data_IF_182808779233
#
_entry.id   IF_182808779233
#
_cell.length_a   1.000
_cell.length_b   1.000
_cell.length_c   1.000
_cell.angle_alpha   90.00
_cell.angle_beta   90.00
_cell.angle_gamma   90.00
#
_symmetry.space_group_name_H-M   'P 1'
#
loop_
_entity.id
_entity.type
_entity.pdbx_description
1 polymer ?
#
# COMPACT_ATOMS: atom_id res chain seq x y z
N UNK A 1 -0.61 19.28 -11.96
CA UNK A 1 -1.31 18.89 -11.03
C UNK A 1 -0.81 18.43 -9.66
N UNK A 2 0.57 18.07 -9.35
CA UNK A 2 0.92 18.20 -7.86
C UNK A 2 0.93 19.06 -7.26
N UNK A 3 0.92 20.88 -7.60
CA UNK A 3 1.35 21.82 -7.05
C UNK A 3 -0.74 22.37 -6.81
N UNK A 4 -1.44 22.31 -7.63
CA UNK A 4 -2.42 22.13 -7.99
C UNK A 4 -3.36 21.55 -6.53
N UNK A 5 -3.14 20.10 -6.72
CA UNK A 5 -3.66 19.59 -6.03
C UNK A 5 -3.16 19.66 -3.80
N UNK A 6 -1.94 20.20 -3.60
CA UNK A 6 -1.82 20.44 -2.68
C UNK A 6 -2.07 21.69 -2.49
N UNK A 7 -2.21 22.45 -3.02
CA UNK A 7 -2.63 24.00 -2.76
C UNK A 7 -4.27 23.25 -2.35
N UNK A 8 -4.83 22.81 -3.52
CA UNK A 8 -6.53 22.01 -2.84
C UNK A 8 -6.36 21.64 -1.89
N UNK A 9 -5.71 20.69 -1.30
CA UNK A 9 -5.37 20.10 0.30
C UNK A 9 -5.45 20.67 1.76
N UNK A 10 -4.81 22.09 1.12
CA UNK A 10 -4.39 22.93 2.02
C UNK A 10 -5.60 24.89 2.02
N UNK A 11 -6.88 24.45 1.61
CA UNK A 11 -7.51 25.23 1.55
C UNK A 11 -8.69 24.72 2.70
N UNK A 12 -9.52 25.44 2.76
CA UNK A 12 -10.27 25.57 4.05
C UNK A 12 -11.88 25.15 4.17
N UNK A 13 -11.96 23.38 4.68
CA UNK A 13 -11.39 22.92 5.77
C UNK A 13 -10.35 22.09 5.40
N UNK A 14 -8.71 22.58 5.96
CA UNK A 14 -7.27 21.93 5.63
C UNK A 14 -7.35 20.23 5.68
N UNK A 15 -7.36 19.56 4.78
CA UNK A 15 -7.61 18.07 4.16
C UNK A 15 -5.92 17.72 4.97
N UNK A 16 -6.22 16.49 6.36
CA UNK A 16 -4.74 16.27 6.25
C UNK A 16 -4.29 15.28 5.20
N UNK A 17 -3.01 15.09 4.75
CA UNK A 17 -2.91 14.39 3.77
C UNK A 17 -1.26 13.68 4.24
N UNK A 18 -0.87 12.56 3.23
CA UNK A 18 0.39 12.23 2.99
C UNK A 18 1.11 11.75 1.44
N UNK A 19 1.55 13.29 1.07
CA UNK A 19 1.89 12.74 -0.47
C UNK A 19 3.49 12.62 -0.91
N UNK A 20 4.09 11.12 -1.64
CA UNK A 20 5.32 11.26 -2.12
C UNK A 20 6.05 12.25 -2.90
N UNK A 21 6.69 13.09 -3.02
CA UNK A 21 7.20 13.69 -4.07
C UNK A 21 8.92 13.16 -4.53
N UNK A 22 9.04 13.37 -5.63
CA UNK A 22 10.06 12.77 -6.33
C UNK A 22 11.60 13.29 -5.70
N UNK A 23 12.52 12.73 -6.13
CA UNK A 23 13.70 12.96 -5.13
C UNK A 23 14.49 14.18 -6.06
N UNK A 24 14.14 14.81 -6.77
CA UNK A 24 14.59 15.90 -7.71
C UNK A 24 13.47 17.24 -7.40
N UNK A 25 12.38 17.15 -6.94
CA UNK A 25 11.93 17.94 -6.37
C UNK A 25 12.58 19.38 -5.13
N UNK A 26 12.09 20.14 -5.19
CA UNK A 26 13.30 21.36 -4.66
C UNK A 26 12.27 21.71 -3.21
N UNK A 27 13.48 21.75 -1.87
CA UNK A 27 12.59 21.93 -0.85
C UNK A 27 14.09 23.04 -0.42
N UNK A 28 13.12 23.66 0.43
CA UNK A 28 13.95 24.63 1.42
C UNK A 28 14.69 24.63 2.59
N UNK A 29 16.01 24.95 2.55
CA UNK A 29 16.55 24.70 4.09
C UNK A 29 16.02 25.53 5.26
N UNK A 30 16.19 25.02 6.39
CA UNK A 30 15.84 26.05 7.58
C UNK A 30 16.19 27.51 7.47
N UNK A 31 17.88 27.51 7.45
CA UNK A 31 18.43 28.94 7.40
C UNK A 31 18.04 29.49 6.25
N UNK A 32 16.34 29.60 5.20
CA UNK A 32 16.48 30.34 4.02
C UNK A 32 17.20 30.74 2.83
N UNK A 33 18.45 29.82 2.87
CA UNK A 33 19.87 29.55 1.33
C UNK A 33 18.88 28.87 0.26
N UNK A 34 19.83 29.17 -0.71
CA UNK A 34 19.20 28.09 -1.97
C UNK A 34 18.27 26.83 -1.74
N UNK A 35 17.28 27.00 -2.60
CA UNK A 35 16.67 25.87 -1.88
C UNK A 35 17.56 24.46 -2.95
N UNK A 36 17.65 23.38 -2.45
CA UNK A 36 18.05 21.77 -3.06
C UNK A 36 17.07 20.86 -3.29
N UNK A 37 17.85 19.61 -3.92
CA UNK A 37 16.61 18.54 -4.33
C UNK A 37 16.72 17.44 -2.81
N UNK A 38 15.19 17.31 -3.33
CA UNK A 38 15.25 15.87 -1.62
C UNK A 38 16.23 14.96 -2.09
N UNK A 39 16.81 14.58 -2.97
CA UNK A 39 17.74 13.64 -2.99
C UNK A 39 19.06 14.45 -2.24
N UNK A 40 19.66 15.36 -2.45
CA UNK A 40 20.83 16.03 -2.10
C UNK A 40 20.34 16.23 -0.21
N UNK A 41 19.12 16.43 0.28
CA UNK A 41 18.66 16.54 1.28
C UNK A 41 18.69 15.88 2.03
N UNK A 42 18.42 14.11 1.33
CA UNK A 42 18.35 12.90 2.31
C UNK A 42 19.65 12.12 1.98
N UNK A 43 20.66 12.76 0.91
CA UNK A 43 22.39 11.75 0.77
C UNK A 43 22.25 10.72 1.78
N UNK A 44 22.70 12.02 3.02
CA UNK A 44 23.30 11.24 4.17
C UNK A 44 22.23 9.54 4.93
N UNK A 45 21.67 9.41 4.45
CA UNK A 45 20.07 8.39 5.17
C UNK A 45 20.90 7.21 4.28
N UNK A 46 21.49 6.10 5.23
CA UNK A 46 21.35 4.65 4.29
C UNK A 46 20.29 4.06 4.59
N UNK A 47 20.20 2.70 4.11
CA UNK A 47 19.05 1.73 3.98
C UNK A 47 18.42 1.69 5.05
N UNK A 48 16.96 1.99 5.97
CA UNK A 48 16.50 1.39 7.14
C UNK A 48 16.31 2.78 7.90
N UNK A 49 16.89 3.97 7.34
CA UNK A 49 17.09 5.19 8.29
C UNK A 49 15.71 5.47 7.44
N UNK A 50 15.58 6.99 8.37
CA UNK A 50 15.19 7.75 7.72
C UNK A 50 15.25 9.22 8.93
N UNK A 51 15.02 10.08 8.06
CA UNK A 51 14.87 11.31 8.73
C UNK A 51 13.53 12.49 8.57
N UNK A 52 12.90 12.85 10.04
CA UNK A 52 12.24 14.27 9.90
C UNK A 52 12.73 15.83 9.76
N UNK A 53 12.62 16.52 8.95
CA UNK A 53 13.27 17.98 9.04
C UNK A 53 12.76 18.82 10.16
N UNK A 54 13.25 19.65 11.17
CA UNK A 54 12.92 20.19 11.67
C UNK A 54 11.71 21.24 11.50
N UNK A 55 10.89 21.70 11.52
CA UNK A 55 9.74 22.86 11.08
C UNK A 55 9.64 22.20 9.63
N UNK A 56 8.41 23.54 8.82
CA UNK A 56 7.57 22.89 7.72
C UNK A 56 8.82 24.11 7.07
N UNK A 57 8.96 23.32 5.61
CA UNK A 57 9.42 23.67 4.23
C UNK A 57 8.92 23.97 3.34
N UNK A 58 9.45 24.46 2.51
CA UNK A 58 8.29 25.22 1.02
C UNK A 58 8.79 24.17 0.06
N UNK A 59 7.79 23.76 -0.21
CA UNK A 59 7.45 23.24 -1.49
C UNK A 59 6.78 23.06 -2.81
N UNK A 60 6.87 23.28 -3.38
CA UNK A 60 5.61 23.67 -4.88
C UNK A 60 4.76 25.04 -3.95
N UNK A 61 6.14 26.13 -3.48
CA UNK A 61 5.36 27.10 -2.59
C UNK A 61 3.96 27.09 -1.65
N UNK A 62 4.32 25.65 -1.18
CA UNK A 62 3.50 25.14 0.42
C UNK A 62 4.24 25.07 1.53
N UNK A 63 4.04 25.91 2.47
CA UNK A 63 4.98 25.03 3.72
C UNK A 63 4.35 23.96 4.31
N UNK A 64 5.28 22.75 4.38
CA UNK A 64 4.83 21.61 5.01
C UNK A 64 5.90 20.60 5.66
N UNK A 65 5.14 20.06 6.22
CA UNK A 65 6.60 19.11 6.65
C UNK A 65 7.03 18.23 5.82
N UNK A 66 8.33 17.66 5.90
CA UNK A 66 8.76 17.11 5.04
C UNK A 66 9.85 15.88 5.72
N UNK A 67 9.44 14.75 5.25
CA UNK A 67 9.77 13.47 5.75
C UNK A 67 10.76 12.52 5.08
N UNK A 68 12.34 11.92 4.71
CA UNK A 68 12.78 11.60 3.74
C UNK A 68 13.06 9.87 4.53
N UNK A 69 13.08 9.34 3.50
CA UNK A 69 13.41 7.67 4.58
C UNK A 69 14.09 6.39 3.31
N UNK A 70 15.70 5.89 3.82
CA UNK A 70 15.42 5.04 2.83
C UNK A 70 15.14 3.88 2.79
N UNK A 71 14.56 2.84 1.77
CA UNK A 71 13.92 1.65 2.03
C UNK A 71 15.01 0.71 2.04
N UNK A 72 14.45 -0.34 2.97
CA UNK A 72 15.82 -0.70 3.56
C UNK A 72 15.63 -2.49 2.72
N UNK A 73 14.65 -2.74 2.28
CA UNK A 73 14.70 -3.67 1.11
C UNK A 73 15.43 -3.26 -0.37
N UNK A 74 15.15 -1.87 -0.73
CA UNK A 74 15.54 -1.35 -2.24
C UNK A 74 16.75 -0.47 -2.32
N UNK A 75 17.17 -0.17 -0.95
CA UNK A 75 18.02 1.18 -1.00
C UNK A 75 16.84 2.64 -1.41
N UNK A 76 15.71 2.67 -2.34
CA UNK A 76 15.08 3.74 -2.66
C UNK A 76 14.94 5.00 -1.75
N UNK A 77 14.86 6.30 -2.41
CA UNK A 77 14.60 7.29 -1.46
C UNK A 77 12.97 7.47 -1.26
N UNK A 78 12.54 7.42 -0.52
CA UNK A 78 11.06 7.91 -0.15
C UNK A 78 11.05 9.22 0.45
N UNK A 79 10.37 9.93 0.17
CA UNK A 79 10.26 11.10 0.52
C UNK A 79 8.34 11.84 0.34
N UNK A 80 8.31 12.09 1.90
CA UNK A 80 6.44 12.57 1.59
C UNK A 80 6.54 13.68 2.41
N UNK A 81 5.65 14.67 2.17
CA UNK A 81 5.28 15.56 2.72
C UNK A 81 3.96 15.84 3.20
N UNK A 82 3.57 16.27 4.21
CA UNK A 82 2.20 16.39 5.13
C UNK A 82 2.26 17.73 5.65
N UNK A 83 0.76 18.12 6.07
CA UNK A 83 0.44 19.36 6.26
C UNK A 83 0.36 19.22 8.17
N UNK A 84 -0.25 17.44 8.61
CA UNK A 84 -0.15 17.14 9.96
C UNK A 84 0.34 16.40 10.83
N UNK A 85 0.46 15.79 12.12
CA UNK A 85 1.42 14.29 12.83
C UNK A 85 2.49 14.50 11.79
N UNK A 86 3.42 14.62 11.68
CA UNK A 86 4.93 14.31 10.89
C UNK A 86 5.52 12.74 11.07
N UNK A 87 5.60 12.69 12.80
CA UNK A 87 5.95 11.78 13.44
C UNK A 87 4.56 10.60 13.06
N UNK A 88 3.39 10.29 12.57
CA UNK A 88 3.05 9.21 12.02
C UNK A 88 3.27 9.11 10.16
N UNK A 89 3.50 10.01 9.54
CA UNK A 89 3.72 10.33 8.23
C UNK A 89 4.02 9.02 7.29
N UNK A 90 5.12 7.99 7.78
CA UNK A 90 5.82 7.65 7.49
C UNK A 90 4.90 6.05 7.68
N UNK A 91 4.45 5.85 9.17
CA UNK A 91 3.68 4.55 9.35
C UNK A 91 2.13 4.60 8.50
N UNK A 92 1.69 5.97 8.47
CA UNK A 92 0.47 5.83 8.11
C UNK A 92 0.59 5.66 6.16
N UNK A 93 1.70 6.46 5.84
CA UNK A 93 1.78 6.11 4.14
C UNK A 93 2.43 4.89 3.77
N UNK A 94 3.05 3.89 4.72
CA UNK A 94 3.13 2.46 4.85
C UNK A 94 1.73 1.55 4.50
N UNK A 95 0.77 1.86 5.05
CA UNK A 95 -0.06 1.03 5.24
C UNK A 95 -1.14 1.34 3.07
N UNK A 96 -0.76 2.54 2.50
CA UNK A 96 -1.25 2.51 1.01
C UNK A 96 -0.64 1.60 0.27
N UNK A 97 0.81 0.71 1.03
CA UNK A 97 1.29 -0.45 -0.17
C UNK A 97 0.47 -1.85 0.39
N UNK A 98 -1.06 -1.62 1.73
CA UNK A 98 -2.01 -2.29 1.46
C UNK A 98 -2.86 -2.42 0.45
N UNK A 99 -3.40 -1.03 0.08
CA UNK A 99 -3.98 -0.68 -1.17
C UNK A 99 -3.22 -1.14 -2.55
N UNK A 100 -2.33 -0.67 -2.55
CA UNK A 100 -1.37 -1.52 -4.00
C UNK A 100 -1.68 -2.52 -3.81
N UNK A 101 -1.39 -3.82 -2.96
CA UNK A 101 -1.63 -4.92 -3.14
C UNK A 101 -2.63 -5.47 -3.64
N UNK A 102 -3.98 -4.69 -2.76
CA UNK A 102 -5.13 -4.64 -3.37
C UNK A 102 -5.75 -4.77 -4.81
N UNK A 103 -5.41 -3.60 -5.46
CA UNK A 103 -5.62 -3.39 -6.48
C UNK A 103 -4.77 -4.23 -7.90
N UNK A 104 -3.85 -5.02 -7.46
CA UNK A 104 -3.03 -5.88 -8.10
C UNK A 104 -3.97 -7.12 -7.75
N UNK A 105 -4.29 -7.93 -6.52
CA UNK A 105 -4.85 -8.84 -6.62
C UNK A 105 -6.54 -8.55 -7.40
N UNK A 106 -6.92 -7.56 -7.11
CA UNK A 106 -8.26 -7.61 -8.19
C UNK A 106 -7.62 -7.98 -9.35
N UNK A 107 -6.78 -6.70 -10.56
CA UNK A 107 -5.85 -7.09 -11.66
C UNK A 107 -5.50 -8.54 -11.76
N UNK A 108 -4.61 -8.33 -12.83
CA UNK A 108 -3.90 -9.25 -13.36
C UNK A 108 -3.37 -10.39 -12.00
N UNK A 109 -2.47 -10.11 -10.58
CA UNK A 109 -2.44 -11.00 -10.37
C UNK A 109 -3.06 -11.85 -8.94
N UNK A 110 -4.79 -12.00 -9.01
CA UNK A 110 -5.30 -12.78 -8.71
C UNK A 110 -7.21 -12.44 -9.68
N UNK A 111 -7.75 -11.71 -9.34
CA UNK A 111 -9.17 -11.84 -9.91
C UNK A 111 -9.11 -11.67 -11.47
N UNK A 112 -8.26 -10.69 -12.31
CA UNK A 112 -8.59 -10.29 -13.92
C UNK A 112 -9.56 -9.49 -14.07
N UNK A 113 -9.95 -8.46 -13.13
CA UNK A 113 -10.65 -7.51 -13.38
C UNK A 113 -10.95 -7.15 -14.58
N UNK A 114 -9.52 -6.45 -14.99
CA UNK A 114 -9.51 -5.85 -16.30
C UNK A 114 -9.93 -6.48 -17.69
N UNK A 115 -9.68 -7.99 -17.24
CA UNK A 115 -10.29 -8.96 -18.79
C UNK A 115 -11.50 -9.50 -18.63
N UNK A 116 -12.44 -8.81 -17.72
CA UNK A 116 -13.76 -8.89 -17.50
C UNK A 116 -14.67 -7.68 -18.45
N UNK A 117 -13.82 -6.87 -19.12
CA UNK A 117 -14.49 -5.26 -20.23
C UNK A 117 -15.71 -5.14 -19.51
N UNK A 118 -16.24 -4.97 -18.36
CA UNK A 118 -16.99 -4.61 -17.75
C UNK A 118 -17.10 -3.03 -17.95
N UNK A 119 -17.86 -2.20 -18.43
CA UNK A 119 -18.08 -0.74 -18.13
C UNK A 119 -19.19 0.01 -17.90
N UNK A 120 -20.48 -0.87 -17.32
CA UNK A 120 -21.69 -0.62 -16.65
C UNK A 120 -21.37 -0.52 -15.39
N UNK A 121 -21.39 1.14 -15.15
CA UNK A 121 -21.10 1.12 -13.38
C UNK A 121 -21.95 0.41 -12.52
N UNK A 122 -23.41 -0.08 -12.66
CA UNK A 122 -23.91 -0.70 -11.87
C UNK A 122 -23.84 -2.27 -11.55
N UNK A 123 -23.18 -2.53 -12.26
CA UNK A 123 -22.37 -4.10 -12.84
C UNK A 123 -21.31 -3.93 -12.24
N UNK A 124 -20.32 -3.49 -12.23
CA UNK A 124 -19.00 -2.76 -11.94
C UNK A 124 -19.08 -2.81 -10.33
N UNK A 125 -20.41 -2.14 -9.98
CA UNK A 125 -19.92 -1.65 -8.39
C UNK A 125 -20.74 -3.13 -7.71
N UNK A 126 -21.34 -4.00 -8.68
CA UNK A 126 -21.87 -5.55 -7.66
C UNK A 126 -20.79 -6.45 -7.80
N UNK A 127 -20.07 -6.11 -8.86
CA UNK A 127 -18.78 -6.62 -9.04
C UNK A 127 -17.65 -6.67 -8.26
N UNK A 128 -17.67 -5.59 -7.78
CA UNK A 128 -16.87 -4.97 -6.55
C UNK A 128 -17.20 -5.50 -5.42
N UNK A 129 -18.04 -5.53 -5.08
CA UNK A 129 -18.59 -5.95 -3.59
C UNK A 129 -17.95 -7.19 -3.55
N UNK A 130 -18.74 -8.15 -4.80
CA UNK A 130 -18.39 -9.47 -4.67
C UNK A 130 -17.00 -10.05 -4.56
N UNK A 131 -16.35 -9.39 -4.91
CA UNK A 131 -14.68 -9.68 -5.56
C UNK A 131 -14.40 -8.97 -3.73
N UNK A 132 -14.57 -8.01 -3.22
CA UNK A 132 -14.65 -7.92 -1.69
C UNK A 132 -14.41 -9.04 -1.04
N UNK A 133 -15.41 -9.87 -1.12
CA UNK A 133 -16.37 -10.78 -0.14
C UNK A 133 -15.05 -12.07 -0.38
N UNK A 134 -14.74 -12.36 -1.66
CA UNK A 134 -13.65 -13.19 -2.54
C UNK A 134 -12.59 -13.00 -1.99
N UNK A 135 -11.95 -11.75 -2.17
CA UNK A 135 -10.95 -11.00 -1.58
C UNK A 135 -10.53 -11.38 0.08
N UNK A 136 -11.68 -11.19 1.46
CA UNK A 136 -11.37 -11.62 2.21
C UNK A 136 -11.70 -12.55 2.54
N UNK A 137 -12.04 -13.65 1.97
CA UNK A 137 -12.40 -15.33 1.97
C UNK A 137 -10.75 -15.92 1.63
N UNK A 138 -9.95 -15.47 0.43
CA UNK A 138 -8.67 -15.61 -0.08
C UNK A 138 -7.67 -15.01 1.45
N UNK A 139 -8.21 -13.86 1.92
CA UNK A 139 -7.02 -13.49 2.71
C UNK A 139 -7.36 -14.27 4.22
N UNK A 140 -8.28 -14.97 4.34
CA UNK A 140 -8.48 -15.62 6.00
C UNK A 140 -7.98 -17.11 5.74
N UNK A 141 -8.11 -17.20 4.22
CA UNK A 141 -7.95 -18.80 4.05
C UNK A 141 -6.07 -19.30 3.80
N UNK A 142 -5.72 -17.77 3.20
CA UNK A 142 -4.18 -17.74 3.42
C UNK A 142 -3.46 -17.62 4.82
N UNK A 143 -4.30 -16.79 5.65
CA UNK A 143 -4.21 -16.70 6.95
C UNK A 143 -4.06 -17.94 7.80
N UNK A 144 -4.94 -18.80 7.78
CA UNK A 144 -5.31 -20.39 8.40
C UNK A 144 -4.28 -20.82 7.87
N UNK A 145 -3.54 -21.25 6.64
CA UNK A 145 -2.15 -21.92 6.08
C UNK A 145 -1.03 -21.27 6.56
N UNK A 146 -1.17 -20.27 6.10
CA UNK A 146 0.13 -19.76 6.97
C UNK A 146 0.28 -19.65 8.52
N UNK A 147 -0.74 -19.75 9.52
CA UNK A 147 -0.74 -20.28 10.87
C UNK A 147 0.04 -21.57 11.11
N UNK A 148 -1.07 -22.74 9.76
CA UNK A 148 -0.39 -24.33 10.07
C UNK A 148 0.88 -24.24 9.44
N UNK A 149 1.25 -23.94 7.96
CA UNK A 149 2.48 -23.81 7.66
C UNK A 149 2.66 -22.70 7.16
N UNK A 150 3.62 -22.14 7.58
CA UNK A 150 4.95 -20.65 7.79
C UNK A 150 4.99 -20.31 5.84
N UNK A 151 4.92 -19.66 5.42
CA UNK A 151 5.17 -19.34 4.04
C UNK A 151 6.66 -18.58 4.18
N UNK A 152 7.54 -19.47 3.78
CA UNK A 152 8.76 -19.24 3.45
C UNK A 152 9.35 -17.63 3.21
N UNK A 153 9.88 -16.96 4.19
CA UNK A 153 10.65 -15.90 3.69
C UNK A 153 11.47 -15.81 2.76
N UNK A 154 11.87 -15.00 1.72
CA UNK A 154 13.60 -14.95 1.03
C UNK A 154 14.06 -13.64 1.70
N UNK A 155 15.59 -13.79 1.31
CA UNK A 155 16.29 -13.37 1.67
C UNK A 155 16.25 -11.80 1.67
N UNK A 156 15.27 -11.30 0.67
CA UNK A 156 15.14 -9.85 0.95
C UNK A 156 13.68 -9.54 2.13
N UNK A 157 13.66 -10.33 3.36
CA UNK A 157 12.79 -10.34 4.41
C UNK A 157 11.42 -10.74 4.24
N UNK A 158 10.52 -10.58 2.35
CA UNK A 158 9.54 -10.60 2.28
C UNK A 158 8.88 -12.65 2.06
N UNK A 159 7.76 -12.46 2.39
CA UNK A 159 7.27 -13.96 2.30
C UNK A 159 7.60 -14.21 0.70
N UNK A 160 7.60 -15.89 0.16
CA UNK A 160 7.84 -16.22 -1.14
C UNK A 160 6.66 -15.81 -1.63
N UNK A 161 5.36 -15.65 -1.06
CA UNK A 161 4.12 -15.77 -1.69
C UNK A 161 3.04 -14.59 -0.86
N UNK A 162 2.21 -14.00 -1.36
CA UNK A 162 1.32 -13.51 -0.47
C UNK A 162 0.40 -14.24 0.18
N UNK A 163 -0.16 -13.91 1.54
CA UNK A 163 -1.63 -14.50 2.03
C UNK A 163 -2.76 -14.42 0.90
N UNK A 164 -3.21 -13.77 0.59
CA UNK A 164 -4.05 -13.71 -0.51
C UNK A 164 -4.08 -15.08 -1.94
N UNK A 165 -3.01 -14.78 -2.09
CA UNK A 165 -2.81 -15.53 -3.36
C UNK A 165 -2.37 -17.36 -3.06
N UNK A 166 -1.68 -17.69 -1.97
CA UNK A 166 -1.77 -18.75 -1.34
C UNK A 166 -3.52 -19.19 -0.56
N UNK A 167 -4.32 -18.40 -0.17
CA UNK A 167 -5.38 -18.79 0.05
C UNK A 167 -6.06 -19.21 -1.44
N UNK A 168 -6.07 -17.92 -2.01
CA UNK A 168 -6.96 -18.13 -3.71
C UNK A 168 -6.58 -19.22 -4.12
N UNK A 169 -5.30 -19.52 -4.25
CA UNK A 169 -4.95 -21.10 -5.16
C UNK A 169 -5.71 -21.75 -3.98
N UNK A 170 -5.77 -21.87 -3.15
CA UNK A 170 -6.47 -22.91 -1.96
C UNK A 170 -7.82 -22.88 -2.43
N UNK A 171 -9.07 -21.98 -2.48
CA UNK A 171 -10.28 -21.93 -2.44
C UNK A 171 -10.62 -22.49 -4.28
N UNK A 172 -9.32 -22.01 -5.35
CA UNK A 172 -9.64 -22.88 -6.37
C UNK A 172 -9.95 -23.79 -6.39
N UNK A 173 -8.35 -25.07 -5.89
CA UNK A 173 -8.78 -25.90 -6.20
C UNK A 173 -9.88 -26.91 -5.58
N UNK A 174 -10.01 -25.95 -3.89
CA UNK A 174 -10.99 -26.65 -3.27
C UNK A 174 -12.33 -26.67 -4.40
N UNK A 175 -12.63 -25.52 -4.89
CA UNK A 175 -13.67 -25.65 -5.70
C UNK A 175 -13.85 -25.90 -7.20
N UNK A 176 -12.25 -26.49 -7.65
CA UNK A 176 -12.53 -27.38 -8.79
C UNK A 176 -12.40 -28.80 -8.72
N UNK A 177 -12.29 -29.13 -7.63
CA UNK A 177 -12.27 -30.96 -7.26
C UNK A 177 -13.18 -30.75 -6.28
N UNK A 178 -14.57 -30.85 -5.91
CA UNK A 178 -15.58 -30.95 -4.84
C UNK A 178 -15.34 -32.45 -4.09
N UNK A 179 -15.35 -33.58 -5.14
CA UNK A 179 -15.25 -34.58 -3.97
C UNK A 179 -14.20 -35.01 -3.01
N UNK A 180 -13.02 -34.67 -3.78
CA UNK A 180 -11.89 -34.71 -2.77
C UNK A 180 -11.39 -33.95 -1.83
N UNK A 181 -11.61 -32.88 -1.64
CA UNK A 181 -11.62 -31.67 -0.88
C UNK A 181 -12.57 -31.06 -0.35
N UNK A 182 -14.06 -32.01 0.01
CA UNK A 182 -15.47 -32.23 1.33
C UNK A 182 -14.56 -30.92 2.32
N UNK A 183 -13.95 -31.97 2.76
CA UNK A 183 -13.74 -31.24 4.30
C UNK A 183 -12.73 -30.02 4.60
N UNK A 184 -12.24 -29.93 3.50
CA UNK A 184 -11.06 -28.47 3.13
C UNK A 184 -12.24 -27.62 2.35
N UNK A 185 -13.34 -28.06 1.75
CA UNK A 185 -14.41 -26.57 1.57
C UNK A 185 -14.97 -26.12 2.76
N UNK A 186 -15.52 -26.64 3.30
CA UNK A 186 -16.15 -26.84 4.80
C UNK A 186 -15.27 -26.43 5.67
N UNK A 187 -14.22 -26.72 5.88
CA UNK A 187 -13.05 -25.87 7.10
C UNK A 187 -12.95 -24.38 5.84
N UNK A 188 -12.90 -24.10 4.39
CA UNK A 188 -13.01 -22.57 4.15
C UNK A 188 -14.30 -22.20 4.63
N UNK A 189 -15.39 -22.26 4.15
CA UNK A 189 -16.62 -22.15 4.55
C UNK A 189 -16.83 -21.43 5.80
N UNK A 190 -16.28 -21.99 6.55
CA UNK A 190 -15.92 -21.57 8.34
C UNK A 190 -15.18 -20.72 8.26
N UNK A 191 -14.32 -20.52 7.68
CA UNK A 191 -13.47 -18.85 8.02
C UNK A 191 -14.46 -17.67 7.57
N UNK A 192 -15.23 -17.89 6.76
CA UNK A 192 -16.29 -16.80 6.73
C UNK A 192 -17.67 -16.88 7.54
N UNK A 193 -17.95 -17.91 8.47
CA UNK A 193 -18.97 -17.68 9.58
C UNK A 193 -17.94 -16.69 10.54
N UNK A 194 -19.05 -16.10 11.11
CA UNK A 194 -18.78 -15.07 12.21
C UNK A 194 -19.14 -15.77 13.52
N UNK A 195 -19.36 -17.32 13.58
CA UNK A 195 -19.39 -17.75 14.76
C UNK A 195 -18.53 -18.98 14.86
#
# INVERSE_FOLDING_TARGET
MGREWLSYLLLDPEIPFRLRIRHSELISPKSGRTRCSGERMFDSLRPGESRQLTGRRWVWGRKVYVIGSRLADSGELLILITNARPETALSDYARRWGIENLFGALKTRGFCLESTHFKDPKRLSRLLALLSLAFTWAMKAGLWIHQRSPIRLKAHGRRSKSLFRTGLDFLRRAFSNPPLFRDSFHQALQLLSCT
#
